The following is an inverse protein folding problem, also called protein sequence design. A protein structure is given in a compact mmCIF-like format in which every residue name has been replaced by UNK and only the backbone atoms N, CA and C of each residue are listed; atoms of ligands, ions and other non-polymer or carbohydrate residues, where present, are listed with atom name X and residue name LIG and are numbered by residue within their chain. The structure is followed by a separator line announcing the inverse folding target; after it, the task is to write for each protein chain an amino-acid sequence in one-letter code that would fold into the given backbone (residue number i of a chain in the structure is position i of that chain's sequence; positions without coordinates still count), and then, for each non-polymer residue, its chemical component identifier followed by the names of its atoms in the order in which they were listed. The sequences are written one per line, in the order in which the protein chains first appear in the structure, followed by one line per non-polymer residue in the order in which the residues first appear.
data_IF_468923915728
#
_entry.id   IF_468923915728
#
_cell.length_a   1.000
_cell.length_b   1.000
_cell.length_c   1.000
_cell.angle_alpha   90.00
_cell.angle_beta   90.00
_cell.angle_gamma   90.00
#
_symmetry.space_group_name_H-M   'P 1'
#
loop_
_entity.id
_entity.type
_entity.pdbx_description
1 polymer ?
2 non-polymer ?
3 non-polymer ?
4 non-polymer ?
5 water ?
#
# COMPACT_ATOMS: atom_id res chain seq x y z
N UNK A 2 22.52 -4.86 -14.88
CA UNK A 2 21.71 -3.77 -15.44
C UNK A 2 20.35 -3.68 -14.79
N UNK A 3 20.34 -3.37 -13.49
CA UNK A 3 19.07 -3.24 -12.72
C UNK A 3 18.36 -4.57 -12.63
N UNK A 4 19.10 -5.57 -12.17
CA UNK A 4 18.58 -6.91 -12.01
C UNK A 4 18.13 -7.01 -10.56
N UNK A 5 16.98 -7.67 -10.31
CA UNK A 5 16.52 -7.78 -8.93
C UNK A 5 16.95 -9.09 -8.31
N UNK A 6 17.01 -9.09 -6.99
CA UNK A 6 17.38 -10.28 -6.24
C UNK A 6 16.44 -10.35 -5.04
N UNK A 7 16.09 -11.57 -4.59
CA UNK A 7 15.19 -11.67 -3.42
C UNK A 7 15.54 -10.69 -2.29
N UNK A 8 16.81 -10.28 -2.17
CA UNK A 8 17.22 -9.34 -1.13
C UNK A 8 16.61 -7.94 -1.31
N UNK A 9 15.91 -7.70 -2.42
CA UNK A 9 15.28 -6.40 -2.67
C UNK A 9 13.91 -6.30 -2.01
N UNK A 10 13.30 -7.45 -1.75
CA UNK A 10 11.98 -7.55 -1.12
C UNK A 10 10.81 -7.30 -2.07
N UNK A 11 11.00 -7.55 -3.36
CA UNK A 11 9.93 -7.37 -4.34
C UNK A 11 8.93 -8.53 -4.29
N UNK A 12 7.66 -8.21 -4.04
CA UNK A 12 6.61 -9.24 -3.97
C UNK A 12 5.43 -8.89 -4.89
N UNK A 13 4.63 -9.90 -5.21
CA UNK A 13 3.47 -9.73 -6.09
C UNK A 13 2.24 -10.46 -5.54
N UNK A 14 1.05 -10.06 -6.02
CA UNK A 14 -0.17 -10.73 -5.61
C UNK A 14 -0.52 -11.73 -6.70
N UNK A 15 -1.03 -12.90 -6.31
CA UNK A 15 -1.39 -13.92 -7.30
C UNK A 15 -2.41 -13.37 -8.29
N UNK A 16 -3.23 -12.43 -7.82
CA UNK A 16 -4.31 -11.84 -8.61
C UNK A 16 -3.86 -10.69 -9.51
N UNK A 17 -2.56 -10.41 -9.51
CA UNK A 17 -2.03 -9.30 -10.32
C UNK A 17 -1.62 -9.82 -11.68
N UNK A 18 -0.57 -10.64 -11.72
CA UNK A 18 -0.10 -11.22 -12.95
C UNK A 18 -1.24 -12.12 -13.46
N UNK A 19 -1.88 -12.83 -12.52
CA UNK A 19 -2.99 -13.70 -12.87
C UNK A 19 -4.26 -13.06 -13.40
N UNK A 20 -4.38 -11.72 -13.41
CA UNK A 20 -5.57 -11.06 -13.93
C UNK A 20 -5.90 -11.56 -15.33
N UNK A 21 -7.14 -11.98 -15.54
CA UNK A 21 -7.56 -12.51 -16.83
C UNK A 21 -7.98 -11.44 -17.83
N UNK A 22 -8.24 -10.22 -17.35
CA UNK A 22 -8.59 -9.12 -18.25
C UNK A 22 -10.05 -8.72 -18.44
N UNK A 23 -10.95 -9.19 -17.59
CA UNK A 23 -12.37 -8.82 -17.69
C UNK A 23 -12.62 -7.47 -17.02
N UNK A 24 -13.18 -6.53 -17.78
CA UNK A 24 -13.49 -5.20 -17.28
C UNK A 24 -14.99 -4.97 -17.50
N UNK A 25 -15.57 -3.92 -16.89
CA UNK A 25 -17.02 -3.74 -17.10
C UNK A 25 -17.45 -3.91 -18.55
N UNK A 26 -16.71 -3.33 -19.48
CA UNK A 26 -17.07 -3.42 -20.88
C UNK A 26 -16.27 -4.40 -21.73
N UNK A 27 -15.95 -5.56 -21.17
CA UNK A 27 -15.23 -6.56 -21.95
C UNK A 27 -15.02 -7.90 -21.27
N UNK A 28 -15.07 -8.96 -22.07
CA UNK A 28 -14.85 -10.30 -21.54
C UNK A 28 -13.34 -10.47 -21.30
N UNK A 29 -12.93 -11.60 -20.73
CA UNK A 29 -11.53 -11.87 -20.47
C UNK A 29 -10.78 -12.04 -21.77
N UNK A 30 -9.56 -11.49 -21.85
CA UNK A 30 -8.73 -11.63 -23.06
C UNK A 30 -7.60 -12.65 -22.83
N UNK A 31 -7.42 -13.07 -21.57
CA UNK A 31 -6.39 -14.05 -21.21
C UNK A 31 -7.01 -15.23 -20.48
N UNK A 32 -6.32 -16.37 -20.55
CA UNK A 32 -6.79 -17.58 -19.90
C UNK A 32 -6.26 -17.66 -18.47
N UNK A 33 -6.89 -18.49 -17.66
CA UNK A 33 -6.50 -18.61 -16.27
C UNK A 33 -5.09 -19.09 -16.07
N UNK A 34 -4.43 -18.48 -15.08
CA UNK A 34 -3.07 -18.83 -14.71
C UNK A 34 -3.19 -19.68 -13.44
N UNK A 35 -2.49 -20.81 -13.37
CA UNK A 35 -2.54 -21.65 -12.16
C UNK A 35 -1.53 -21.09 -11.17
N UNK A 36 -1.92 -20.94 -9.89
CA UNK A 36 -0.99 -20.40 -8.88
C UNK A 36 0.47 -20.92 -8.88
N UNK A 37 0.67 -22.21 -9.11
CA UNK A 37 2.01 -22.78 -9.10
C UNK A 37 2.81 -22.21 -10.26
N UNK A 38 2.11 -21.89 -11.34
CA UNK A 38 2.71 -21.38 -12.57
C UNK A 38 3.21 -19.95 -12.39
N UNK A 39 2.40 -19.12 -11.72
CA UNK A 39 2.79 -17.75 -11.45
C UNK A 39 4.05 -17.78 -10.58
N UNK A 40 4.06 -18.69 -9.60
CA UNK A 40 5.19 -18.84 -8.66
C UNK A 40 6.55 -19.18 -9.26
N UNK A 41 6.58 -19.97 -10.33
CA UNK A 41 7.86 -20.33 -10.95
C UNK A 41 8.37 -19.20 -11.83
N UNK A 42 7.48 -18.60 -12.62
CA UNK A 42 7.84 -17.48 -13.48
C UNK A 42 8.35 -16.29 -12.65
N UNK A 43 7.72 -16.06 -11.51
CA UNK A 43 8.10 -14.94 -10.64
C UNK A 43 9.47 -15.19 -9.98
N UNK A 44 9.62 -16.35 -9.35
CA UNK A 44 10.90 -16.69 -8.71
C UNK A 44 12.03 -16.53 -9.72
N UNK A 45 11.72 -16.90 -10.96
CA UNK A 45 12.65 -16.81 -12.07
C UNK A 45 13.04 -15.38 -12.40
N UNK A 46 12.08 -14.47 -12.39
CA UNK A 46 12.37 -13.08 -12.72
C UNK A 46 13.20 -12.34 -11.68
N UNK A 47 13.18 -12.82 -10.44
CA UNK A 47 13.98 -12.17 -9.41
C UNK A 47 13.23 -11.70 -8.19
N UNK A 48 12.04 -12.25 -7.96
CA UNK A 48 11.22 -11.87 -6.81
C UNK A 48 11.63 -12.52 -5.48
N UNK A 49 10.88 -12.19 -4.44
CA UNK A 49 11.11 -12.67 -3.07
C UNK A 49 9.92 -13.53 -2.60
N UNK A 50 8.71 -13.12 -2.99
CA UNK A 50 7.52 -13.86 -2.58
C UNK A 50 6.21 -13.42 -3.22
N UNK A 51 5.11 -13.99 -2.74
CA UNK A 51 3.80 -13.67 -3.28
C UNK A 51 2.70 -13.60 -2.22
N UNK A 52 1.71 -12.74 -2.49
CA UNK A 52 0.57 -12.56 -1.60
C UNK A 52 -0.69 -13.17 -2.23
N UNK A 53 -1.78 -13.29 -1.46
CA UNK A 53 -3.00 -13.92 -1.98
C UNK A 53 -4.29 -13.69 -1.20
N UNK A 54 -5.40 -13.91 -1.90
CA UNK A 54 -6.73 -13.85 -1.31
C UNK A 54 -7.12 -15.32 -1.13
N UNK A 55 -7.86 -15.64 -0.07
CA UNK A 55 -8.30 -17.00 0.16
C UNK A 55 -8.82 -17.57 -1.16
N UNK A 56 -9.72 -16.83 -1.78
CA UNK A 56 -10.33 -17.21 -3.05
C UNK A 56 -9.39 -17.39 -4.25
N UNK A 57 -8.13 -16.98 -4.12
CA UNK A 57 -7.16 -17.12 -5.22
C UNK A 57 -6.53 -18.50 -5.17
N UNK A 58 -6.25 -18.94 -3.96
CA UNK A 58 -5.61 -20.23 -3.72
C UNK A 58 -6.64 -21.35 -3.58
N UNK A 59 -7.73 -21.06 -2.87
CA UNK A 59 -8.79 -22.04 -2.65
C UNK A 59 -10.14 -21.52 -3.20
N UNK A 60 -10.51 -21.97 -4.42
CA UNK A 60 -11.77 -21.56 -5.09
C UNK A 60 -13.00 -21.61 -4.18
N UNK A 61 -13.81 -20.56 -4.25
CA UNK A 61 -15.02 -20.46 -3.43
C UNK A 61 -15.95 -21.66 -3.56
N UNK A 62 -16.28 -22.27 -2.43
CA UNK A 62 -17.15 -23.43 -2.41
C UNK A 62 -16.39 -24.73 -2.34
N UNK A 63 -15.06 -24.64 -2.32
CA UNK A 63 -14.20 -25.83 -2.28
C UNK A 63 -14.35 -26.58 -0.97
N UNK A 64 -14.45 -27.91 -1.08
CA UNK A 64 -14.56 -28.77 0.09
C UNK A 64 -13.21 -28.83 0.79
N UNK A 65 -13.21 -29.15 2.08
CA UNK A 65 -11.95 -29.23 2.84
C UNK A 65 -11.01 -30.27 2.22
N UNK A 66 -11.55 -31.12 1.35
CA UNK A 66 -10.77 -32.16 0.71
C UNK A 66 -9.93 -31.56 -0.41
N UNK A 67 -10.58 -30.89 -1.35
CA UNK A 67 -9.88 -30.26 -2.45
C UNK A 67 -9.08 -29.09 -1.88
N UNK A 68 -9.56 -28.54 -0.77
CA UNK A 68 -8.91 -27.42 -0.09
C UNK A 68 -7.49 -27.76 0.40
N UNK A 69 -7.27 -29.03 0.77
CA UNK A 69 -5.95 -29.47 1.21
C UNK A 69 -5.04 -29.60 0.00
N UNK A 70 -5.63 -30.08 -1.09
CA UNK A 70 -4.89 -30.31 -2.34
C UNK A 70 -4.32 -29.03 -2.96
N UNK A 71 -4.95 -27.88 -2.75
CA UNK A 71 -4.44 -26.62 -3.29
C UNK A 71 -3.36 -26.03 -2.39
N UNK A 72 -3.44 -26.30 -1.09
CA UNK A 72 -2.46 -25.80 -0.13
C UNK A 72 -1.16 -26.62 -0.17
N UNK A 73 -1.25 -27.90 -0.55
CA UNK A 73 -0.08 -28.76 -0.66
C UNK A 73 0.69 -28.41 -1.94
N UNK A 74 -0.03 -28.31 -3.06
CA UNK A 74 0.61 -27.98 -4.34
C UNK A 74 1.31 -26.63 -4.29
N UNK A 75 0.71 -25.70 -3.54
CA UNK A 75 1.26 -24.35 -3.38
C UNK A 75 2.50 -24.50 -2.52
N UNK A 76 2.30 -25.17 -1.40
CA UNK A 76 3.36 -25.45 -0.42
C UNK A 76 4.62 -25.97 -1.11
N UNK A 77 4.45 -27.01 -1.92
CA UNK A 77 5.57 -27.61 -2.64
C UNK A 77 6.21 -26.61 -3.58
N UNK A 78 5.39 -25.87 -4.32
CA UNK A 78 5.89 -24.84 -5.26
C UNK A 78 6.80 -23.85 -4.54
N UNK A 79 6.33 -23.32 -3.42
CA UNK A 79 7.10 -22.37 -2.62
C UNK A 79 8.47 -22.94 -2.31
N UNK A 80 8.54 -24.25 -2.10
CA UNK A 80 9.81 -24.86 -1.74
C UNK A 80 10.78 -25.12 -2.88
N UNK A 81 10.26 -25.57 -4.02
CA UNK A 81 11.12 -25.86 -5.16
C UNK A 81 11.71 -24.57 -5.71
N UNK A 82 11.13 -23.45 -5.30
CA UNK A 82 11.55 -22.14 -5.77
C UNK A 82 12.15 -21.24 -4.70
N UNK A 83 11.79 -21.48 -3.44
CA UNK A 83 12.30 -20.66 -2.36
C UNK A 83 11.48 -19.41 -2.03
N UNK A 84 10.41 -19.14 -2.80
CA UNK A 84 9.57 -17.96 -2.56
C UNK A 84 8.93 -17.99 -1.17
N UNK A 85 8.63 -16.81 -0.65
CA UNK A 85 7.98 -16.67 0.67
C UNK A 85 6.59 -16.03 0.52
N UNK A 86 5.80 -16.08 1.59
CA UNK A 86 4.46 -15.49 1.61
C UNK A 86 4.32 -14.55 2.82
N UNK A 87 4.82 -13.30 2.70
CA UNK A 87 4.76 -12.38 3.84
C UNK A 87 3.48 -11.58 4.07
N UNK A 88 2.40 -11.90 3.33
CA UNK A 88 1.14 -11.17 3.51
C UNK A 88 -0.04 -11.93 2.90
N UNK A 89 -1.20 -11.85 3.55
CA UNK A 89 -2.41 -12.54 3.07
C UNK A 89 -3.70 -11.78 3.41
N UNK A 90 -4.72 -11.96 2.58
CA UNK A 90 -5.98 -11.24 2.76
C UNK A 90 -7.22 -12.08 2.42
N UNK A 91 -8.40 -11.57 2.77
CA UNK A 91 -9.65 -12.26 2.50
C UNK A 91 -10.30 -11.63 1.27
N UNK A 92 -11.24 -12.32 0.67
CA UNK A 92 -11.94 -11.82 -0.52
C UNK A 92 -13.39 -11.50 -0.21
N UNK A 93 -13.64 -10.34 0.38
CA UNK A 93 -15.02 -9.93 0.69
C UNK A 93 -15.60 -8.92 -0.33
N UNK A 94 -15.50 -9.24 -1.63
CA UNK A 94 -16.01 -8.34 -2.67
C UNK A 94 -16.60 -9.02 -3.90
N UNK A 95 -16.08 -10.18 -4.27
CA UNK A 95 -16.57 -10.87 -5.47
C UNK A 95 -17.96 -11.50 -5.37
N UNK A 96 -18.13 -12.47 -4.46
CA UNK A 96 -19.41 -13.15 -4.29
C UNK A 96 -20.55 -12.14 -4.11
N UNK A 97 -21.76 -12.47 -4.60
CA UNK A 97 -22.87 -11.53 -4.47
C UNK A 97 -23.39 -11.29 -3.06
N UNK A 98 -23.11 -12.18 -2.12
CA UNK A 98 -23.58 -11.99 -0.75
C UNK A 98 -22.91 -10.77 -0.11
N UNK A 99 -21.89 -10.24 -0.76
CA UNK A 99 -21.16 -9.10 -0.23
C UNK A 99 -21.49 -7.82 -0.96
N UNK A 100 -22.62 -7.82 -1.66
CA UNK A 100 -23.05 -6.67 -2.42
C UNK A 100 -23.31 -5.42 -1.60
N UNK A 101 -23.52 -5.57 -0.29
CA UNK A 101 -23.77 -4.42 0.57
C UNK A 101 -22.64 -4.28 1.56
N UNK A 102 -21.64 -5.16 1.46
CA UNK A 102 -20.49 -5.10 2.35
C UNK A 102 -20.25 -6.38 3.12
N UNK A 103 -19.19 -6.41 3.92
CA UNK A 103 -18.88 -7.57 4.73
C UNK A 103 -19.06 -7.23 6.20
N UNK A 104 -18.06 -6.56 6.76
CA UNK A 104 -18.12 -6.15 8.16
C UNK A 104 -19.23 -5.12 8.43
N UNK A 105 -19.53 -4.27 7.44
CA UNK A 105 -20.56 -3.23 7.59
C UNK A 105 -21.90 -3.46 6.90
N UNK A 106 -22.08 -4.61 6.25
CA UNK A 106 -23.35 -4.91 5.59
C UNK A 106 -24.52 -4.75 6.57
N UNK A 107 -25.69 -4.39 6.05
CA UNK A 107 -26.88 -4.21 6.89
C UNK A 107 -27.40 -5.54 7.43
N UNK A 108 -27.48 -6.54 6.58
CA UNK A 108 -27.95 -7.84 7.02
C UNK A 108 -26.94 -8.39 8.04
N UNK A 109 -27.34 -8.40 9.31
CA UNK A 109 -26.49 -8.86 10.39
C UNK A 109 -25.88 -10.23 10.14
N UNK A 110 -26.67 -11.10 9.56
CA UNK A 110 -26.23 -12.46 9.23
C UNK A 110 -25.05 -12.46 8.25
N UNK A 111 -25.07 -11.54 7.30
CA UNK A 111 -24.00 -11.45 6.30
C UNK A 111 -22.69 -11.02 6.95
N UNK A 112 -22.80 -10.26 8.05
CA UNK A 112 -21.62 -9.76 8.78
C UNK A 112 -20.90 -10.87 9.53
N UNK A 113 -21.65 -11.69 10.25
CA UNK A 113 -21.09 -12.81 10.99
C UNK A 113 -20.35 -13.73 10.00
N UNK A 114 -21.00 -14.09 8.89
CA UNK A 114 -20.42 -14.93 7.85
C UNK A 114 -19.04 -14.44 7.37
N UNK A 115 -18.94 -13.14 7.13
CA UNK A 115 -17.69 -12.53 6.67
C UNK A 115 -16.60 -12.46 7.76
N UNK A 116 -17.01 -12.57 9.02
CA UNK A 116 -16.05 -12.53 10.13
C UNK A 116 -15.37 -13.88 10.28
N UNK A 117 -16.11 -14.93 9.93
CA UNK A 117 -15.62 -16.30 10.00
C UNK A 117 -14.73 -16.60 8.80
N UNK A 118 -15.23 -16.26 7.62
CA UNK A 118 -14.50 -16.45 6.37
C UNK A 118 -13.07 -15.91 6.53
N UNK A 119 -12.93 -14.83 7.31
CA UNK A 119 -11.65 -14.19 7.57
C UNK A 119 -10.82 -15.02 8.56
N UNK A 120 -11.41 -15.22 9.74
CA UNK A 120 -10.78 -15.98 10.82
C UNK A 120 -10.24 -17.29 10.29
N UNK A 121 -10.92 -17.86 9.30
CA UNK A 121 -10.49 -19.10 8.68
C UNK A 121 -9.19 -18.87 7.93
N UNK A 122 -9.20 -17.91 7.01
CA UNK A 122 -8.01 -17.64 6.22
C UNK A 122 -6.93 -16.85 6.96
N UNK A 123 -6.98 -16.88 8.29
CA UNK A 123 -5.98 -16.23 9.11
C UNK A 123 -5.14 -17.38 9.66
N UNK A 124 -5.83 -18.48 9.97
CA UNK A 124 -5.17 -19.67 10.48
C UNK A 124 -4.27 -20.21 9.39
N UNK A 125 -4.63 -19.92 8.14
CA UNK A 125 -3.85 -20.39 7.01
C UNK A 125 -2.69 -19.44 6.74
N UNK A 126 -2.94 -18.15 6.94
CA UNK A 126 -1.90 -17.14 6.72
C UNK A 126 -0.68 -17.47 7.58
N UNK A 127 -0.92 -17.75 8.85
CA UNK A 127 0.14 -18.14 9.76
C UNK A 127 0.73 -19.48 9.35
N UNK A 128 -0.12 -20.49 9.17
CA UNK A 128 0.30 -21.82 8.76
C UNK A 128 1.38 -21.74 7.70
N UNK A 129 1.28 -20.72 6.85
CA UNK A 129 2.26 -20.53 5.80
C UNK A 129 3.42 -19.65 6.28
N UNK A 130 3.13 -18.68 7.14
CA UNK A 130 4.18 -17.84 7.69
C UNK A 130 4.06 -16.36 7.39
N UNK A 131 2.89 -15.91 6.94
CA UNK A 131 2.68 -14.51 6.63
C UNK A 131 2.86 -13.68 7.90
N UNK A 132 3.47 -12.50 7.75
CA UNK A 132 3.71 -11.61 8.89
C UNK A 132 2.63 -10.56 9.05
N UNK A 133 2.10 -10.08 7.93
CA UNK A 133 1.06 -9.07 7.93
C UNK A 133 -0.22 -9.63 7.32
N UNK A 134 -1.37 -9.07 7.71
CA UNK A 134 -2.66 -9.47 7.18
C UNK A 134 -3.35 -8.21 6.75
N UNK A 135 -3.74 -8.13 5.49
CA UNK A 135 -4.39 -6.93 4.97
C UNK A 135 -5.90 -7.07 4.86
N UNK A 136 -6.57 -5.92 4.96
CA UNK A 136 -8.03 -5.86 4.84
C UNK A 136 -8.46 -4.70 3.95
N UNK A 137 -9.04 -5.03 2.80
CA UNK A 137 -9.57 -4.03 1.87
C UNK A 137 -11.09 -4.11 1.87
N UNK A 138 -11.73 -3.14 2.49
CA UNK A 138 -13.19 -3.14 2.54
C UNK A 138 -13.84 -2.41 1.38
N UNK A 139 -13.67 -2.94 0.18
CA UNK A 139 -14.21 -2.30 -1.01
C UNK A 139 -15.73 -2.24 -1.11
N UNK A 140 -16.42 -3.23 -0.55
CA UNK A 140 -17.88 -3.26 -0.61
C UNK A 140 -18.49 -2.58 0.60
N UNK A 141 -17.66 -1.85 1.35
CA UNK A 141 -18.12 -1.16 2.55
C UNK A 141 -18.43 0.30 2.23
N UNK A 142 -19.67 0.59 1.84
CA UNK A 142 -20.03 1.95 1.51
C UNK A 142 -21.44 2.02 0.99
N UNK A 143 -21.73 3.04 0.19
CA UNK A 143 -23.08 3.23 -0.35
C UNK A 143 -23.11 4.21 -1.52
N UNK A 144 -24.11 4.09 -2.38
CA UNK A 144 -24.26 4.98 -3.51
C UNK A 144 -25.23 6.09 -3.13
N UNK A 145 -26.23 5.74 -2.31
CA UNK A 145 -27.22 6.69 -1.85
C UNK A 145 -27.00 7.00 -0.38
N UNK A 146 -27.56 8.12 0.08
CA UNK A 146 -27.37 8.55 1.45
C UNK A 146 -28.18 7.87 2.54
N UNK A 147 -29.37 7.36 2.22
CA UNK A 147 -30.18 6.71 3.25
C UNK A 147 -29.90 5.23 3.34
N UNK A 148 -28.99 4.77 2.47
CA UNK A 148 -28.61 3.37 2.41
C UNK A 148 -27.71 2.92 3.56
N UNK A 149 -27.04 3.88 4.19
CA UNK A 149 -26.11 3.56 5.26
C UNK A 149 -26.01 4.66 6.34
N UNK A 150 -26.10 4.26 7.61
CA UNK A 150 -25.90 5.21 8.71
C UNK A 150 -24.40 5.08 8.91
N UNK A 151 -23.65 6.13 8.56
CA UNK A 151 -22.20 6.03 8.66
C UNK A 151 -21.68 5.88 10.09
N UNK A 152 -22.51 6.26 11.07
CA UNK A 152 -22.12 6.14 12.48
C UNK A 152 -22.30 4.71 12.96
N UNK A 153 -23.34 4.06 12.47
CA UNK A 153 -23.63 2.66 12.82
C UNK A 153 -22.64 1.72 12.16
N UNK A 154 -22.23 2.06 10.94
CA UNK A 154 -21.29 1.26 10.19
C UNK A 154 -19.91 1.30 10.82
N UNK A 155 -19.51 2.46 11.34
CA UNK A 155 -18.21 2.59 11.98
C UNK A 155 -18.16 1.80 13.28
N UNK A 156 -19.34 1.45 13.81
CA UNK A 156 -19.45 0.67 15.04
C UNK A 156 -19.21 -0.79 14.69
N UNK A 157 -19.91 -1.23 13.64
CA UNK A 157 -19.84 -2.61 13.16
C UNK A 157 -18.45 -2.91 12.59
N UNK A 158 -17.69 -1.85 12.30
CA UNK A 158 -16.34 -1.97 11.75
C UNK A 158 -15.30 -2.14 12.87
N UNK A 159 -15.51 -1.44 13.98
CA UNK A 159 -14.61 -1.53 15.13
C UNK A 159 -14.83 -2.88 15.82
N UNK A 160 -16.08 -3.33 15.83
CA UNK A 160 -16.47 -4.59 16.43
C UNK A 160 -15.87 -5.75 15.65
N UNK A 161 -15.68 -5.55 14.34
CA UNK A 161 -15.14 -6.57 13.46
C UNK A 161 -13.64 -6.75 13.69
N UNK A 162 -12.91 -5.64 13.64
CA UNK A 162 -11.47 -5.66 13.85
C UNK A 162 -11.11 -6.05 15.28
N UNK A 163 -11.93 -5.64 16.24
CA UNK A 163 -11.70 -6.00 17.63
C UNK A 163 -11.71 -7.52 17.77
N UNK A 164 -12.83 -8.13 17.43
CA UNK A 164 -12.95 -9.59 17.50
C UNK A 164 -11.73 -10.28 16.89
N UNK A 165 -11.30 -9.83 15.72
CA UNK A 165 -10.16 -10.44 15.05
C UNK A 165 -8.91 -10.38 15.93
N UNK A 166 -8.70 -9.24 16.58
CA UNK A 166 -7.58 -9.11 17.49
C UNK A 166 -7.69 -10.05 18.67
N UNK A 167 -8.86 -10.12 19.30
CA UNK A 167 -9.08 -11.04 20.44
C UNK A 167 -8.73 -12.46 20.04
N UNK A 168 -8.96 -12.76 18.77
CA UNK A 168 -8.69 -14.08 18.24
C UNK A 168 -7.18 -14.32 18.10
N UNK A 169 -6.48 -13.39 17.44
CA UNK A 169 -5.05 -13.55 17.26
C UNK A 169 -4.32 -13.48 18.59
N UNK A 170 -4.89 -12.76 19.54
CA UNK A 170 -4.29 -12.63 20.87
C UNK A 170 -4.37 -13.97 21.61
N UNK A 171 -5.52 -14.64 21.48
CA UNK A 171 -5.72 -15.93 22.13
C UNK A 171 -4.91 -17.01 21.40
N UNK A 172 -4.94 -16.97 20.07
CA UNK A 172 -4.20 -17.92 19.26
C UNK A 172 -2.71 -17.62 19.28
N UNK A 173 -2.31 -16.71 20.16
CA UNK A 173 -0.93 -16.33 20.27
C UNK A 173 -0.18 -16.27 18.96
N UNK A 174 -0.75 -15.55 17.97
CA UNK A 174 -0.11 -15.39 16.67
C UNK A 174 0.69 -14.09 16.69
N UNK A 175 1.80 -14.07 15.94
CA UNK A 175 2.67 -12.90 15.88
C UNK A 175 2.30 -11.96 14.73
N UNK A 176 1.18 -12.26 14.08
CA UNK A 176 0.70 -11.50 12.94
C UNK A 176 0.12 -10.13 13.31
N UNK A 177 0.11 -9.22 12.33
CA UNK A 177 -0.44 -7.88 12.52
C UNK A 177 -1.29 -7.51 11.30
N UNK A 178 -2.32 -6.68 11.51
CA UNK A 178 -3.24 -6.29 10.44
C UNK A 178 -2.89 -4.99 9.69
N UNK A 179 -3.32 -4.90 8.43
CA UNK A 179 -3.08 -3.71 7.61
C UNK A 179 -4.34 -3.31 6.81
N UNK A 180 -4.96 -2.21 7.24
CA UNK A 180 -6.16 -1.70 6.60
C UNK A 180 -5.80 -0.86 5.39
N UNK A 181 -6.35 -1.23 4.24
CA UNK A 181 -6.03 -0.55 2.95
C UNK A 181 -7.18 0.36 2.54
N UNK A 182 -6.92 1.66 2.49
CA UNK A 182 -7.99 2.63 2.09
C UNK A 182 -8.15 2.64 0.57
N UNK A 183 -9.43 3.08 0.11
CA UNK A 183 -9.78 3.38 -1.26
C UNK A 183 -10.92 4.38 -1.18
N UNK A 184 -10.86 5.47 -1.97
CA UNK A 184 -11.96 6.43 -1.84
C UNK A 184 -13.25 6.00 -2.53
N UNK A 185 -13.12 5.15 -3.55
CA UNK A 185 -14.26 4.64 -4.32
C UNK A 185 -13.93 3.55 -5.33
N UNK A 186 -14.98 3.04 -5.97
CA UNK A 186 -14.88 1.96 -6.97
C UNK A 186 -14.61 0.65 -6.21
N UNK A 187 -15.63 -0.21 -6.00
CA UNK A 187 -16.87 -0.43 -6.76
C UNK A 187 -18.13 0.22 -6.17
N UNK A 188 -18.01 0.83 -5.01
CA UNK A 188 -19.15 1.52 -4.41
C UNK A 188 -19.02 3.03 -4.70
N UNK A 189 -20.14 3.74 -4.70
CA UNK A 189 -20.12 5.18 -4.94
C UNK A 189 -19.18 5.91 -3.99
N UNK A 190 -19.14 5.45 -2.74
CA UNK A 190 -18.26 6.01 -1.72
C UNK A 190 -17.87 4.89 -0.79
N UNK A 191 -16.59 4.83 -0.43
CA UNK A 191 -16.10 3.77 0.45
C UNK A 191 -15.68 4.28 1.84
N UNK A 192 -16.01 3.48 2.85
CA UNK A 192 -15.71 3.83 4.24
C UNK A 192 -14.21 3.79 4.46
N UNK A 193 -13.68 4.85 5.05
CA UNK A 193 -12.24 4.98 5.30
C UNK A 193 -11.61 5.22 3.94
N UNK A 194 -12.04 6.27 3.24
CA UNK A 194 -11.56 6.59 1.89
C UNK A 194 -10.07 6.77 1.66
N UNK A 195 -9.37 7.38 2.61
CA UNK A 195 -7.94 7.65 2.44
C UNK A 195 -7.15 7.18 3.66
N UNK A 196 -5.83 7.17 3.53
CA UNK A 196 -4.95 6.78 4.64
C UNK A 196 -5.36 7.52 5.91
N UNK A 197 -5.59 8.82 5.79
CA UNK A 197 -5.98 9.63 6.93
C UNK A 197 -7.17 9.08 7.67
N UNK A 198 -8.26 8.81 6.96
CA UNK A 198 -9.48 8.30 7.58
C UNK A 198 -9.28 6.95 8.29
N UNK A 199 -8.32 6.16 7.84
CA UNK A 199 -8.04 4.87 8.48
C UNK A 199 -7.13 5.00 9.72
N UNK A 200 -6.20 5.95 9.66
CA UNK A 200 -5.29 6.18 10.79
C UNK A 200 -6.03 6.60 12.05
N UNK A 201 -7.03 7.46 11.89
CA UNK A 201 -7.82 7.92 13.02
C UNK A 201 -8.64 6.77 13.57
N UNK A 202 -9.25 6.01 12.66
CA UNK A 202 -10.06 4.84 13.03
C UNK A 202 -9.31 3.85 13.94
N UNK A 203 -8.02 3.67 13.68
CA UNK A 203 -7.16 2.75 14.43
C UNK A 203 -6.93 3.16 15.89
N UNK A 204 -7.00 4.47 16.17
CA UNK A 204 -6.81 4.98 17.52
C UNK A 204 -8.10 4.92 18.36
N UNK A 205 -9.07 4.11 17.91
CA UNK A 205 -10.33 3.95 18.60
C UNK A 205 -10.58 2.48 18.94
N UNK A 206 -9.87 1.60 18.24
CA UNK A 206 -10.00 0.16 18.44
C UNK A 206 -9.53 -0.17 19.85
N UNK A 207 -9.78 -1.39 20.29
CA UNK A 207 -9.37 -1.78 21.64
C UNK A 207 -7.86 -2.00 21.69
N UNK A 208 -7.31 -2.71 20.70
CA UNK A 208 -5.87 -2.98 20.67
C UNK A 208 -5.15 -2.25 19.52
N UNK A 209 -5.00 -0.91 19.62
CA UNK A 209 -4.35 -0.20 18.51
C UNK A 209 -3.00 -0.75 18.02
N UNK A 210 -2.20 -1.26 18.95
CA UNK A 210 -0.87 -1.75 18.61
C UNK A 210 -0.82 -2.78 17.49
N UNK A 211 -1.93 -3.48 17.28
CA UNK A 211 -2.02 -4.53 16.28
C UNK A 211 -2.53 -4.08 14.91
N UNK A 212 -2.61 -2.78 14.69
CA UNK A 212 -3.13 -2.27 13.43
C UNK A 212 -2.27 -1.21 12.76
N UNK A 213 -2.32 -1.21 11.43
CA UNK A 213 -1.57 -0.25 10.64
C UNK A 213 -2.25 -0.01 9.31
N UNK A 214 -1.48 0.44 8.33
CA UNK A 214 -2.02 0.72 7.01
C UNK A 214 -1.21 0.11 5.88
N UNK A 215 -1.82 0.03 4.71
CA UNK A 215 -1.17 -0.50 3.51
C UNK A 215 -1.48 0.36 2.30
N UNK A 216 -1.27 1.67 2.44
CA UNK A 216 -1.57 2.63 1.37
C UNK A 216 -1.14 2.16 -0.02
N UNK A 217 -2.01 2.36 -0.99
CA UNK A 217 -1.71 2.03 -2.39
C UNK A 217 -1.57 3.31 -3.18
N UNK A 218 -0.55 3.36 -4.03
CA UNK A 218 -0.36 4.50 -4.92
C UNK A 218 -1.66 5.07 -5.49
N UNK A 219 -2.18 4.44 -6.54
CA UNK A 219 -3.32 4.93 -7.28
C UNK A 219 -4.49 5.34 -6.39
N UNK A 220 -4.78 4.56 -5.37
CA UNK A 220 -5.92 4.83 -4.48
C UNK A 220 -5.91 6.24 -3.87
N UNK A 221 -4.77 6.66 -3.31
CA UNK A 221 -4.68 7.98 -2.72
C UNK A 221 -4.69 8.99 -3.85
N UNK A 222 -4.20 8.55 -5.00
CA UNK A 222 -4.14 9.39 -6.20
C UNK A 222 -5.47 9.40 -6.94
N UNK A 223 -6.48 8.79 -6.32
CA UNK A 223 -7.83 8.77 -6.88
C UNK A 223 -8.62 9.93 -6.28
N UNK A 224 -8.10 10.44 -5.16
CA UNK A 224 -8.70 11.59 -4.48
C UNK A 224 -7.89 12.84 -4.83
N UNK A 225 -6.79 12.62 -5.55
CA UNK A 225 -5.93 13.71 -5.97
C UNK A 225 -4.89 14.17 -4.98
N UNK A 226 -4.57 13.33 -4.01
CA UNK A 226 -3.59 13.68 -2.99
C UNK A 226 -2.16 13.32 -3.37
N UNK A 227 -1.23 13.85 -2.59
CA UNK A 227 0.19 13.61 -2.77
C UNK A 227 0.54 12.34 -2.00
N UNK A 228 0.77 11.24 -2.73
CA UNK A 228 1.06 9.96 -2.08
C UNK A 228 2.21 10.04 -1.07
N UNK A 229 3.42 10.43 -1.51
CA UNK A 229 4.54 10.53 -0.55
C UNK A 229 4.16 11.31 0.72
N UNK A 230 3.39 12.40 0.58
CA UNK A 230 2.96 13.19 1.73
C UNK A 230 2.28 12.24 2.73
N UNK A 231 1.44 11.36 2.18
CA UNK A 231 0.68 10.41 2.98
C UNK A 231 1.47 9.27 3.62
N UNK A 232 2.54 8.85 2.97
CA UNK A 232 3.40 7.80 3.50
C UNK A 232 4.26 8.38 4.62
N UNK A 233 4.28 9.71 4.71
CA UNK A 233 5.04 10.41 5.74
C UNK A 233 4.32 10.41 7.09
N UNK A 234 3.00 10.67 7.11
CA UNK A 234 2.26 10.68 8.37
C UNK A 234 2.19 9.28 8.97
N UNK A 235 2.08 8.28 8.11
CA UNK A 235 2.02 6.89 8.54
C UNK A 235 3.34 6.50 9.23
N UNK A 236 4.46 6.91 8.64
CA UNK A 236 5.77 6.62 9.21
C UNK A 236 5.96 7.45 10.47
N UNK A 237 5.65 8.73 10.38
CA UNK A 237 5.76 9.65 11.51
C UNK A 237 4.98 9.06 12.69
N UNK A 238 3.82 8.49 12.38
CA UNK A 238 2.96 7.87 13.39
C UNK A 238 3.28 6.39 13.57
N UNK A 239 4.33 5.91 12.89
CA UNK A 239 4.74 4.51 12.98
C UNK A 239 3.61 3.54 12.69
N UNK A 240 3.12 3.53 11.45
CA UNK A 240 2.02 2.64 11.08
C UNK A 240 2.13 2.01 9.68
N UNK A 241 3.28 2.19 9.02
CA UNK A 241 3.45 1.61 7.71
C UNK A 241 3.93 0.18 7.81
N UNK A 242 2.98 -0.73 7.92
CA UNK A 242 3.25 -2.16 8.03
C UNK A 242 3.50 -2.77 6.65
N UNK A 243 2.93 -2.16 5.62
CA UNK A 243 2.99 -2.70 4.26
C UNK A 243 2.70 -1.56 3.28
N UNK A 244 2.88 -1.83 1.98
CA UNK A 244 2.54 -0.88 0.92
C UNK A 244 2.28 -1.55 -0.43
N UNK A 245 1.36 -0.99 -1.21
CA UNK A 245 1.04 -1.48 -2.54
C UNK A 245 1.55 -0.46 -3.61
N UNK A 246 2.44 -0.90 -4.48
CA UNK A 246 2.96 -0.06 -5.55
C UNK A 246 2.24 -0.30 -6.88
N UNK A 247 2.13 0.77 -7.66
CA UNK A 247 1.51 0.75 -8.99
C UNK A 247 1.48 2.14 -9.62
N UNK A 248 0.70 2.27 -10.70
CA UNK A 248 0.60 3.54 -11.40
C UNK A 248 -0.83 4.00 -11.60
N UNK A 249 -1.02 5.31 -11.61
CA UNK A 249 -2.35 5.90 -11.81
C UNK A 249 -2.24 7.29 -12.45
N UNK A 250 -2.87 7.46 -13.61
CA UNK A 250 -2.87 8.75 -14.31
C UNK A 250 -4.00 9.69 -13.86
N UNK A 251 -3.92 10.24 -12.65
CA UNK A 251 -4.92 11.18 -12.20
C UNK A 251 -6.14 10.68 -11.45
N UNK A 252 -7.28 11.32 -11.70
CA UNK A 252 -8.54 10.97 -11.04
C UNK A 252 -9.46 10.31 -12.04
N UNK A 253 -9.75 9.04 -11.81
CA UNK A 253 -10.62 8.28 -12.68
C UNK A 253 -10.66 6.85 -12.18
N UNK A 254 -11.16 5.91 -12.98
CA UNK A 254 -11.19 4.51 -12.55
C UNK A 254 -9.82 4.03 -12.05
N UNK A 255 -9.81 3.08 -11.10
CA UNK A 255 -8.49 2.53 -10.55
C UNK A 255 -7.79 1.76 -11.69
N UNK A 256 -6.70 2.32 -12.19
CA UNK A 256 -5.98 1.74 -13.32
C UNK A 256 -5.12 0.53 -12.95
N UNK A 257 -4.36 0.65 -11.87
CA UNK A 257 -3.39 -0.39 -11.48
C UNK A 257 -2.33 -0.60 -12.56
N UNK A 258 -1.72 0.46 -13.10
CA UNK A 258 -0.65 0.27 -14.10
C UNK A 258 0.65 -0.26 -13.46
N UNK A 259 1.60 -0.80 -14.25
CA UNK A 259 2.81 -1.27 -13.62
C UNK A 259 3.53 -0.11 -12.92
N UNK A 260 4.39 -0.43 -11.95
CA UNK A 260 5.09 0.61 -11.21
C UNK A 260 5.98 1.44 -12.11
N UNK A 261 6.08 2.73 -11.79
CA UNK A 261 6.87 3.64 -12.60
C UNK A 261 5.92 4.43 -13.49
N UNK A 262 4.92 3.74 -14.02
CA UNK A 262 3.94 4.34 -14.89
C UNK A 262 3.07 5.35 -14.14
N UNK A 263 2.36 6.16 -14.91
CA UNK A 263 1.51 7.19 -14.33
C UNK A 263 2.33 8.41 -13.96
N UNK A 264 2.26 8.79 -12.69
CA UNK A 264 3.03 9.92 -12.18
C UNK A 264 4.44 9.46 -11.82
N UNK A 265 5.40 9.69 -12.74
CA UNK A 265 6.80 9.28 -12.56
C UNK A 265 7.59 10.15 -11.58
N UNK A 266 7.27 11.44 -11.53
CA UNK A 266 7.95 12.36 -10.63
C UNK A 266 7.61 12.04 -9.19
N UNK A 267 6.44 11.43 -8.99
CA UNK A 267 5.96 11.07 -7.65
C UNK A 267 6.60 9.78 -7.14
N UNK A 268 6.77 8.81 -8.04
CA UNK A 268 7.39 7.53 -7.69
C UNK A 268 8.86 7.72 -7.32
N UNK A 269 9.42 8.87 -7.68
CA UNK A 269 10.81 9.17 -7.37
C UNK A 269 10.94 9.69 -5.95
N UNK A 270 9.92 10.42 -5.49
CA UNK A 270 9.91 10.97 -4.15
C UNK A 270 9.43 9.93 -3.12
N UNK A 271 8.87 8.83 -3.61
CA UNK A 271 8.41 7.76 -2.71
C UNK A 271 9.57 6.83 -2.38
N UNK A 272 10.28 6.37 -3.40
CA UNK A 272 11.44 5.50 -3.20
C UNK A 272 12.44 6.19 -2.27
N UNK A 273 12.77 7.44 -2.58
CA UNK A 273 13.68 8.24 -1.76
C UNK A 273 13.26 8.16 -0.30
N UNK A 274 12.00 8.50 -0.03
CA UNK A 274 11.44 8.46 1.32
C UNK A 274 11.54 7.04 1.91
N UNK A 275 11.15 6.02 1.14
CA UNK A 275 11.19 4.64 1.63
C UNK A 275 12.62 4.20 1.95
N UNK A 276 13.58 4.73 1.21
CA UNK A 276 14.97 4.40 1.44
C UNK A 276 15.49 5.17 2.66
N UNK A 277 15.24 6.47 2.73
CA UNK A 277 15.68 7.28 3.86
C UNK A 277 15.19 6.73 5.20
N UNK A 278 13.87 6.63 5.36
CA UNK A 278 13.27 6.14 6.61
C UNK A 278 13.59 4.68 6.91
N UNK A 279 14.25 4.01 5.98
CA UNK A 279 14.61 2.62 6.19
C UNK A 279 13.42 1.67 6.22
N UNK A 280 12.56 1.74 5.21
CA UNK A 280 11.40 0.86 5.15
C UNK A 280 11.95 -0.51 4.79
N UNK A 281 11.69 -1.51 5.64
CA UNK A 281 12.21 -2.86 5.40
C UNK A 281 11.18 -3.93 5.02
N UNK A 282 9.90 -3.63 5.21
CA UNK A 282 8.87 -4.58 4.83
C UNK A 282 8.95 -4.91 3.34
N UNK A 283 7.89 -5.46 2.75
CA UNK A 283 7.95 -5.77 1.32
C UNK A 283 7.54 -4.61 0.39
N UNK A 284 8.13 -4.60 -0.80
CA UNK A 284 7.83 -3.60 -1.81
C UNK A 284 6.80 -4.26 -2.72
N UNK A 285 5.59 -4.43 -2.19
CA UNK A 285 4.51 -5.10 -2.90
C UNK A 285 4.10 -4.40 -4.19
N UNK A 286 3.55 -5.17 -5.12
CA UNK A 286 3.13 -4.64 -6.42
C UNK A 286 1.72 -5.10 -6.73
N UNK A 287 0.76 -4.19 -6.60
CA UNK A 287 -0.69 -4.55 -6.81
C UNK A 287 -1.04 -3.88 -8.17
N UNK A 288 -0.84 -4.60 -9.25
CA UNK A 288 -0.98 -4.02 -10.57
C UNK A 288 -1.75 -4.96 -11.46
N UNK A 289 -2.04 -4.51 -12.66
CA UNK A 289 -2.78 -5.35 -13.58
C UNK A 289 -2.28 -5.22 -15.01
N UNK A 290 -1.59 -6.24 -15.51
CA UNK A 290 -1.15 -6.13 -16.91
C UNK A 290 -2.35 -5.83 -17.80
N UNK A 291 -2.27 -4.82 -18.68
CA UNK A 291 -3.45 -4.45 -19.47
C UNK A 291 -3.95 -5.61 -20.32
N UNK A 292 -5.24 -5.61 -20.65
CA UNK A 292 -5.85 -6.69 -21.43
C UNK A 292 -5.49 -6.73 -22.94
N UNK A 293 -4.65 -5.81 -23.40
CA UNK A 293 -4.23 -5.81 -24.80
C UNK A 293 -3.00 -6.71 -24.90
N UNK A 294 -2.55 -7.21 -23.75
CA UNK A 294 -1.36 -8.05 -23.67
C UNK A 294 -1.63 -9.56 -23.49
N UNK A 295 -0.63 -10.38 -23.85
CA UNK A 295 -0.71 -11.82 -23.67
C UNK A 295 0.29 -12.16 -22.57
N UNK A 296 0.63 -13.43 -22.41
CA UNK A 296 1.55 -13.81 -21.34
C UNK A 296 2.98 -13.32 -21.43
N UNK A 297 3.51 -13.17 -22.63
CA UNK A 297 4.88 -12.66 -22.77
C UNK A 297 4.85 -11.21 -22.35
N UNK A 298 3.65 -10.62 -22.46
CA UNK A 298 3.45 -9.23 -22.08
C UNK A 298 3.28 -9.06 -20.57
N UNK A 299 2.67 -10.05 -19.93
CA UNK A 299 2.47 -10.01 -18.49
C UNK A 299 3.81 -10.12 -17.76
N UNK A 300 4.74 -10.88 -18.32
CA UNK A 300 6.04 -11.06 -17.67
C UNK A 300 6.95 -9.87 -17.90
N UNK A 301 6.78 -9.17 -19.03
CA UNK A 301 7.58 -8.01 -19.34
C UNK A 301 7.10 -6.86 -18.46
N UNK A 302 5.78 -6.81 -18.27
CA UNK A 302 5.16 -5.77 -17.44
C UNK A 302 5.57 -5.89 -15.98
N UNK A 303 5.75 -7.12 -15.50
CA UNK A 303 6.14 -7.36 -14.12
C UNK A 303 7.65 -7.22 -13.95
N UNK A 304 8.34 -7.12 -15.08
CA UNK A 304 9.79 -6.95 -15.08
C UNK A 304 10.04 -5.46 -14.96
N UNK A 305 9.25 -4.70 -15.73
CA UNK A 305 9.36 -3.25 -15.71
C UNK A 305 9.17 -2.66 -14.32
N UNK A 306 8.34 -3.30 -13.51
CA UNK A 306 8.03 -2.85 -12.15
C UNK A 306 9.27 -2.73 -11.28
N UNK A 307 9.85 -3.89 -10.97
CA UNK A 307 11.06 -3.95 -10.17
C UNK A 307 12.15 -3.06 -10.79
N UNK A 308 12.42 -3.23 -12.09
CA UNK A 308 13.42 -2.42 -12.79
C UNK A 308 13.24 -0.93 -12.57
N UNK A 309 12.00 -0.44 -12.61
CA UNK A 309 11.74 1.00 -12.43
C UNK A 309 12.07 1.46 -11.01
N UNK A 310 11.85 0.57 -10.04
CA UNK A 310 12.13 0.85 -8.65
C UNK A 310 13.64 0.95 -8.45
N UNK A 311 14.36 -0.02 -8.99
CA UNK A 311 15.82 -0.09 -8.91
C UNK A 311 16.53 1.16 -9.44
N UNK A 312 16.13 1.61 -10.63
CA UNK A 312 16.73 2.79 -11.24
C UNK A 312 16.41 3.98 -10.37
N UNK A 313 15.12 4.15 -10.07
CA UNK A 313 14.66 5.25 -9.24
C UNK A 313 15.40 5.29 -7.90
N UNK A 314 15.72 4.11 -7.36
CA UNK A 314 16.43 3.99 -6.09
C UNK A 314 17.84 4.57 -6.26
N UNK A 315 18.46 4.24 -7.39
CA UNK A 315 19.80 4.71 -7.74
C UNK A 315 19.75 6.23 -7.91
N UNK A 316 19.00 6.70 -8.90
CA UNK A 316 18.84 8.13 -9.19
C UNK A 316 18.50 8.96 -7.95
N UNK A 317 17.90 8.33 -6.95
CA UNK A 317 17.57 9.03 -5.72
C UNK A 317 18.77 9.01 -4.79
N UNK A 318 19.49 7.88 -4.80
CA UNK A 318 20.69 7.75 -3.98
C UNK A 318 21.67 8.86 -4.33
N UNK A 319 22.00 8.96 -5.62
CA UNK A 319 22.90 10.00 -6.09
C UNK A 319 22.39 11.37 -5.66
N UNK A 320 21.11 11.62 -5.87
CA UNK A 320 20.50 12.89 -5.51
C UNK A 320 20.95 13.36 -4.13
N UNK A 321 20.71 12.51 -3.12
CA UNK A 321 21.07 12.81 -1.74
C UNK A 321 22.59 12.95 -1.49
N UNK A 322 23.39 12.08 -2.10
CA UNK A 322 24.83 12.11 -1.90
C UNK A 322 25.53 13.28 -2.61
N UNK A 323 24.92 13.79 -3.69
CA UNK A 323 25.54 14.88 -4.44
C UNK A 323 25.94 16.03 -3.52
N UNK A 324 27.25 16.32 -3.40
CA UNK A 324 27.69 17.39 -2.50
C UNK A 324 26.97 18.71 -2.75
N UNK A 325 26.59 18.93 -4.00
CA UNK A 325 25.90 20.14 -4.38
C UNK A 325 24.44 20.15 -3.92
N UNK A 326 23.77 19.00 -4.01
CA UNK A 326 22.38 18.91 -3.57
C UNK A 326 22.31 19.20 -2.07
N UNK A 327 23.35 18.77 -1.34
CA UNK A 327 23.45 18.97 0.10
C UNK A 327 23.51 20.46 0.52
N UNK A 328 24.16 21.30 -0.27
CA UNK A 328 24.27 22.71 0.07
C UNK A 328 23.03 23.48 -0.39
N UNK A 329 22.32 22.94 -1.38
CA UNK A 329 21.09 23.57 -1.85
C UNK A 329 20.06 23.41 -0.73
N UNK A 330 20.06 22.22 -0.13
CA UNK A 330 19.17 21.90 0.98
C UNK A 330 19.40 22.88 2.13
N UNK A 331 20.68 23.20 2.39
CA UNK A 331 21.00 24.13 3.44
C UNK A 331 20.56 25.51 2.99
N UNK A 332 20.65 25.74 1.69
CA UNK A 332 20.28 27.03 1.13
C UNK A 332 18.79 27.26 1.30
N UNK A 333 18.03 26.17 1.24
CA UNK A 333 16.57 26.22 1.39
C UNK A 333 16.09 25.94 2.83
N UNK A 334 17.03 25.88 3.77
CA UNK A 334 16.74 25.67 5.18
C UNK A 334 15.97 24.43 5.61
N UNK A 335 16.28 23.27 5.03
CA UNK A 335 15.61 22.05 5.46
C UNK A 335 16.27 21.61 6.74
N UNK A 336 17.45 22.15 7.00
CA UNK A 336 18.18 21.82 8.22
C UNK A 336 17.52 22.57 9.40
N UNK A 337 16.95 23.74 9.12
CA UNK A 337 16.26 24.51 10.17
C UNK A 337 14.86 23.94 10.43
N UNK A 338 14.32 23.18 9.50
CA UNK A 338 13.01 22.58 9.67
C UNK A 338 13.14 21.50 10.74
N UNK A 339 14.26 20.79 10.69
CA UNK A 339 14.56 19.70 11.62
C UNK A 339 14.82 20.19 13.04
N UNK A 340 15.23 21.45 13.18
CA UNK A 340 15.52 22.04 14.47
C UNK A 340 14.23 22.41 15.25
N UNK A 341 14.14 22.05 16.55
CA UNK A 341 12.93 22.40 17.30
C UNK A 341 12.75 23.91 17.34
N UNK A 342 11.49 24.35 17.36
CA UNK A 342 11.17 25.78 17.36
C UNK A 342 11.22 26.42 18.74
N UNK A 343 10.82 25.68 19.77
CA UNK A 343 10.82 26.24 21.12
C UNK A 343 11.28 25.29 22.21
N UNK A 344 12.50 24.73 22.05
CA UNK A 344 13.02 23.84 23.07
C UNK A 344 13.31 24.65 24.34
N UNK A 345 13.32 25.97 24.16
CA UNK A 345 13.56 26.92 25.26
C UNK A 345 12.34 27.10 26.17
N UNK A 346 11.25 26.41 25.84
CA UNK A 346 10.05 26.49 26.65
C UNK A 346 9.12 27.64 26.29
N UNK A 347 7.85 27.51 26.69
CA UNK A 347 6.83 28.54 26.43
C UNK A 347 7.25 29.90 27.00
N UNK A 348 7.50 29.94 28.31
CA UNK A 348 7.90 31.18 28.97
C UNK A 348 9.03 31.90 28.25
N UNK A 349 10.07 31.15 27.88
CA UNK A 349 11.21 31.73 27.20
C UNK A 349 10.76 32.46 25.95
N UNK A 350 9.87 31.83 25.20
CA UNK A 350 9.34 32.40 23.96
C UNK A 350 8.47 33.62 24.18
N UNK A 351 7.66 33.61 25.25
CA UNK A 351 6.77 34.73 25.54
C UNK A 351 7.52 36.01 25.91
N UNK A 352 8.76 35.86 26.37
CA UNK A 352 9.59 36.98 26.77
C UNK A 352 10.60 37.32 25.68
N UNK A 353 11.04 36.31 24.95
CA UNK A 353 11.99 36.51 23.86
C UNK A 353 11.41 37.53 22.86
N UNK A 354 11.90 38.76 22.91
CA UNK A 354 11.41 39.84 22.03
C UNK A 354 11.97 39.82 20.62
N UNK A 355 12.73 38.79 20.29
CA UNK A 355 13.29 38.64 18.96
C UNK A 355 12.29 37.97 18.04
N UNK A 356 11.23 37.42 18.65
CA UNK A 356 10.19 36.72 17.89
C UNK A 356 8.94 37.52 17.57
N UNK A 357 8.85 38.78 17.99
CA UNK A 357 7.65 39.54 17.68
C UNK A 357 7.85 41.05 17.72
N UNK A 358 8.00 41.57 18.93
CA UNK A 358 8.15 42.98 19.16
C UNK A 358 9.29 43.60 18.36
N UNK A 359 10.34 42.82 18.10
CA UNK A 359 11.48 43.33 17.36
C UNK A 359 11.79 42.58 16.07
N UNK A 360 11.07 41.50 15.80
CA UNK A 360 11.27 40.71 14.59
C UNK A 360 11.18 41.62 13.38
N UNK A 361 12.11 41.48 12.44
CA UNK A 361 12.06 42.29 11.24
C UNK A 361 11.38 41.41 10.22
N UNK A 362 10.09 41.62 10.05
CA UNK A 362 9.30 40.79 9.17
C UNK A 362 9.58 41.06 7.69
N UNK A 363 9.78 42.33 7.36
CA UNK A 363 10.08 42.73 5.99
C UNK A 363 11.42 42.13 5.53
N UNK A 364 12.48 42.29 6.31
CA UNK A 364 13.77 41.73 5.95
C UNK A 364 13.66 40.22 5.78
N UNK A 365 12.91 39.57 6.67
CA UNK A 365 12.72 38.12 6.63
C UNK A 365 11.91 37.61 5.43
N UNK A 366 10.85 38.33 5.07
CA UNK A 366 10.00 37.94 3.95
C UNK A 366 10.72 38.08 2.62
N UNK A 367 11.72 38.95 2.55
CA UNK A 367 12.47 39.15 1.32
C UNK A 367 13.44 38.01 1.02
N UNK A 368 13.62 37.14 2.02
CA UNK A 368 14.53 36.00 1.88
C UNK A 368 13.97 34.89 0.99
N UNK A 369 14.51 34.78 -0.23
CA UNK A 369 14.06 33.76 -1.16
C UNK A 369 14.28 32.37 -0.57
N UNK A 370 13.45 31.42 -0.97
CA UNK A 370 13.54 30.06 -0.46
C UNK A 370 14.42 29.17 -1.33
N UNK A 371 14.68 29.60 -2.54
CA UNK A 371 15.53 28.85 -3.48
C UNK A 371 15.04 27.42 -3.71
N UNK A 372 13.73 27.26 -3.88
CA UNK A 372 13.18 25.93 -4.10
C UNK A 372 13.24 25.47 -5.55
N UNK A 373 13.19 26.40 -6.50
CA UNK A 373 13.19 26.01 -7.91
C UNK A 373 14.50 25.41 -8.39
N UNK A 374 15.60 25.79 -7.77
CA UNK A 374 16.91 25.24 -8.13
C UNK A 374 17.08 23.81 -7.61
N UNK A 375 16.75 23.62 -6.34
CA UNK A 375 16.87 22.31 -5.72
C UNK A 375 16.01 21.30 -6.46
N UNK A 376 15.03 21.80 -7.21
CA UNK A 376 14.15 20.90 -7.94
C UNK A 376 14.69 20.57 -9.32
N UNK A 377 15.18 21.58 -10.02
CA UNK A 377 15.74 21.34 -11.33
C UNK A 377 16.93 20.40 -11.15
N UNK A 378 17.62 20.54 -10.01
CA UNK A 378 18.74 19.65 -9.69
C UNK A 378 18.18 18.24 -9.59
N UNK A 379 17.10 18.10 -8.82
CA UNK A 379 16.41 16.83 -8.63
C UNK A 379 15.99 16.26 -9.98
N UNK A 380 15.51 17.14 -10.86
CA UNK A 380 15.07 16.76 -12.19
C UNK A 380 16.25 16.23 -13.02
N UNK A 381 17.41 16.88 -12.94
CA UNK A 381 18.59 16.45 -13.69
C UNK A 381 19.04 15.07 -13.22
N UNK A 382 18.88 14.82 -11.94
CA UNK A 382 19.26 13.53 -11.37
C UNK A 382 18.35 12.40 -11.88
N UNK A 383 17.04 12.60 -11.81
CA UNK A 383 16.08 11.61 -12.29
C UNK A 383 16.29 11.28 -13.78
N UNK A 384 16.59 12.30 -14.58
CA UNK A 384 16.81 12.12 -16.01
C UNK A 384 18.24 11.65 -16.26
N UNK A 385 19.14 12.04 -15.37
CA UNK A 385 20.52 11.66 -15.51
C UNK A 385 21.20 12.62 -16.44
N UNK A 386 20.94 13.90 -16.19
CA UNK A 386 21.49 14.98 -17.00
C UNK A 386 22.49 15.83 -16.22
N UNK A 387 22.86 15.38 -15.02
CA UNK A 387 23.83 16.12 -14.22
C UNK A 387 25.24 15.95 -14.80
N UNK A 388 25.70 14.70 -14.84
CA UNK A 388 27.02 14.41 -15.38
C UNK A 388 27.94 13.87 -14.30
#
# INVERSE_FOLDING_TARGET
MNYQPTPEDRFTFGLWTVGWQGRDPFGDATRRALDPVESVRRLAELGAHGVTFHDDDLIPFGSSDSEREEHVKRFRQALDDTGMKVPMATTNLFTHPVFKDGGFTANDRDVRRYALRKTIRNIDLAVELGAETYVAWGGREGAESGGAKDVRDALDRMKEAFDLLGEYVTSQGYDIRFAIEPKPNEPRGDILLPTVGHALAFIERLERPELYGVNPEVGHEQMAGLNFPHGIAQALWAGKLFHIDLNGQNGIKYDQDLRFGAGDLRAAFWLVDLLESAGYSGPRHFDFKPPRTEDFDGVWASAAGCMRNYLILKERAAAFRADPEVQEALRASRLDELARPTAADGLQALLDDRSAFEEFDVDAAAARGMAFERLDQLAMDHLLGARG
#
